data_IF_536417142715
#
_entry.id   IF_536417142715
#
_cell.length_a   1.000
_cell.length_b   1.000
_cell.length_c   1.000
_cell.angle_alpha   90.00
_cell.angle_beta   90.00
_cell.angle_gamma   90.00
#
_symmetry.space_group_name_H-M   'P 1'
#
loop_
_entity.id
_entity.type
_entity.pdbx_description
1 polymer ?
#
# COMPACT_ATOMS: atom_id res chain seq x y z
N UNK A 1 8.70 -36.71 -14.15
CA UNK A 1 7.94 -37.25 -13.26
C UNK A 1 8.44 -37.53 -11.91
N UNK A 2 8.10 -36.40 -11.08
CA UNK A 2 8.48 -36.49 -9.70
C UNK A 2 7.70 -35.22 -8.86
N UNK A 3 5.90 -35.52 -8.89
CA UNK A 3 5.04 -34.43 -8.49
C UNK A 3 5.39 -34.09 -7.00
N UNK A 4 5.56 -33.09 -6.31
CA UNK A 4 5.53 -33.18 -5.33
C UNK A 4 4.05 -32.60 -4.84
N UNK A 5 2.92 -33.50 -3.97
CA UNK A 5 1.82 -33.01 -4.01
C UNK A 5 2.06 -32.40 -2.66
N UNK A 6 1.29 -30.31 -2.38
CA UNK A 6 1.32 -30.26 -1.17
C UNK A 6 -0.18 -30.65 -0.67
N UNK A 7 -0.74 -31.03 0.37
CA UNK A 7 -1.49 -31.52 0.79
C UNK A 7 -2.19 -30.38 1.35
N UNK A 8 -3.57 -29.89 1.45
CA UNK A 8 -3.67 -28.23 2.05
C UNK A 8 -5.09 -29.07 2.86
N UNK A 9 -4.57 -28.85 4.74
CA UNK A 9 -5.30 -29.79 5.32
C UNK A 9 -6.38 -28.37 5.93
N UNK A 10 -7.98 -28.96 5.67
CA UNK A 10 -9.20 -28.44 5.43
C UNK A 10 -9.16 -27.67 6.80
N UNK A 11 -9.10 -26.62 7.69
CA UNK A 11 -9.16 -26.29 9.15
C UNK A 11 -10.40 -26.55 9.51
N UNK A 12 -11.27 -27.74 9.88
CA UNK A 12 -12.38 -27.50 10.71
C UNK A 12 -12.81 -26.68 12.01
N UNK A 13 -14.34 -26.46 11.83
CA UNK A 13 -14.44 -25.22 13.19
C UNK A 13 -14.06 -26.02 14.74
N UNK A 14 -12.88 -26.10 14.96
CA UNK A 14 -13.24 -25.92 16.34
C UNK A 14 -13.69 -25.03 17.45
N UNK A 15 -15.16 -25.63 17.84
CA UNK A 15 -15.61 -24.96 19.03
C UNK A 15 -15.24 -25.03 20.28
N UNK A 16 -15.04 -23.73 21.06
CA UNK A 16 -14.60 -23.66 22.11
C UNK A 16 -15.24 -23.92 23.62
N UNK A 17 -14.45 -25.05 24.10
CA UNK A 17 -14.87 -25.38 25.32
C UNK A 17 -13.81 -24.70 26.58
N UNK A 18 -14.96 -23.74 26.92
CA UNK A 18 -14.81 -22.82 28.41
C UNK A 18 -14.35 -24.62 29.59
N UNK A 19 -14.03 -24.63 30.27
CA UNK A 19 -13.28 -25.22 31.29
C UNK A 19 -14.41 -24.41 32.94
N UNK A 20 -14.54 -25.50 33.34
CA UNK A 20 -15.26 -25.84 35.06
C UNK A 20 -14.71 -25.25 36.15
N UNK A 21 -14.94 -23.85 36.09
CA UNK A 21 -14.81 -23.20 36.82
C UNK A 21 -15.88 -23.05 38.55
N UNK A 22 -15.48 -23.39 39.59
CA UNK A 22 -16.81 -23.35 40.51
C UNK A 22 -17.31 -22.27 40.48
N UNK A 23 -18.49 -22.18 40.70
CA UNK A 23 -19.26 -21.20 41.36
C UNK A 23 -19.40 -21.10 42.70
N UNK A 24 -18.76 -19.71 43.52
CA UNK A 24 -19.32 -19.19 44.54
C UNK A 24 -21.20 -18.80 44.64
N UNK A 25 -21.88 -19.48 45.13
CA UNK A 25 -23.00 -18.98 45.51
C UNK A 25 -23.76 -17.67 46.54
N UNK A 26 -23.35 -16.68 45.52
CA UNK A 26 -24.10 -15.53 46.32
C UNK A 26 -25.56 -15.21 46.49
N UNK A 27 -25.91 -15.37 48.02
CA UNK A 27 -27.57 -15.67 48.25
C UNK A 27 -27.83 -14.16 47.73
N UNK A 28 -29.13 -15.02 47.47
CA UNK A 28 -30.23 -14.16 46.91
C UNK A 28 -30.81 -12.80 47.72
N UNK A 29 -30.42 -12.76 48.88
CA UNK A 29 -31.06 -11.58 49.84
C UNK A 29 -29.77 -10.38 49.26
N UNK A 30 -28.43 -10.83 48.87
CA UNK A 30 -27.24 -9.94 48.80
C UNK A 30 -27.94 -8.86 46.66
N UNK A 31 -28.41 -9.90 45.86
CA UNK A 31 -28.78 -9.44 44.71
C UNK A 31 -30.30 -8.93 45.19
N UNK A 32 -31.06 -8.95 45.93
CA UNK A 32 -32.51 -8.05 45.84
C UNK A 32 -31.75 -6.98 46.46
N UNK A 33 -30.74 -6.87 47.51
CA UNK A 33 -30.13 -5.14 47.96
C UNK A 33 -29.59 -4.30 46.55
N UNK A 34 -29.08 -5.38 45.69
CA UNK A 34 -28.15 -4.40 44.64
C UNK A 34 -28.72 -3.88 43.93
N UNK A 35 -29.92 -4.89 43.70
CA UNK A 35 -31.28 -4.17 43.04
C UNK A 35 -31.96 -3.08 43.00
N UNK A 36 -31.94 -3.28 44.42
CA UNK A 36 -32.84 -2.16 44.64
C UNK A 36 -32.23 -0.91 45.03
N UNK A 37 -31.01 -0.72 45.42
CA UNK A 37 -30.04 -0.04 45.43
C UNK A 37 -29.29 1.43 43.80
N UNK A 38 -29.87 -0.19 43.48
CA UNK A 38 -29.88 0.81 41.54
C UNK A 38 -30.93 1.30 41.04
N UNK A 39 -32.23 0.92 41.44
CA UNK A 39 -33.45 1.53 41.05
C UNK A 39 -33.19 2.34 41.33
N UNK A 40 -33.00 2.83 43.31
CA UNK A 40 -33.29 3.88 43.58
C UNK A 40 -32.26 5.22 43.49
N UNK A 41 -31.28 4.70 42.87
CA UNK A 41 -30.00 5.78 41.96
C UNK A 41 -30.64 6.09 41.17
N UNK A 42 -30.83 5.63 40.16
CA UNK A 42 -31.50 5.34 38.47
C UNK A 42 -32.43 5.96 38.61
N UNK A 43 -33.86 6.43 39.37
CA UNK A 43 -34.88 7.92 39.67
C UNK A 43 -34.19 8.83 40.05
N UNK A 44 -33.26 9.46 41.00
CA UNK A 44 -32.58 10.65 41.63
C UNK A 44 -31.50 11.23 40.41
N UNK A 45 -31.07 10.94 39.61
CA UNK A 45 -30.18 11.93 38.39
C UNK A 45 -30.94 12.48 37.56
N UNK A 46 -31.56 13.67 37.69
CA UNK A 46 -32.41 14.09 36.51
C UNK A 46 -31.46 13.98 34.98
N UNK A 47 -32.04 13.32 33.98
CA UNK A 47 -31.64 13.68 33.04
C UNK A 47 -31.61 14.88 31.97
N UNK A 48 -30.55 15.41 32.75
CA UNK A 48 -30.68 17.03 32.68
C UNK A 48 -28.91 17.11 31.90
N UNK A 49 -28.58 16.69 31.09
CA UNK A 49 -27.27 16.59 30.43
C UNK A 49 -26.96 15.96 29.03
N UNK A 50 -27.91 15.68 28.19
CA UNK A 50 -27.82 15.75 27.18
C UNK A 50 -27.87 17.27 26.43
N UNK A 51 -27.13 18.24 26.74
CA UNK A 51 -26.95 19.58 25.98
C UNK A 51 -26.85 19.00 24.92
N UNK A 52 -28.37 19.31 23.72
CA UNK A 52 -27.39 19.33 22.54
C UNK A 52 -26.57 20.37 22.18
N UNK A 53 -24.85 19.96 22.03
CA UNK A 53 -24.10 20.75 21.41
C UNK A 53 -24.34 20.96 20.44
N UNK A 54 -24.72 22.64 20.15
CA UNK A 54 -25.24 22.97 18.40
C UNK A 54 -24.40 22.39 17.58
N UNK A 55 -24.38 21.86 16.23
CA UNK A 55 -23.66 21.04 15.48
C UNK A 55 -22.55 22.52 15.28
N UNK A 56 -20.96 22.41 15.07
CA UNK A 56 -20.48 23.35 14.51
C UNK A 56 -20.78 23.95 13.51
N UNK A 57 -21.15 25.54 13.12
CA UNK A 57 -21.47 25.96 12.12
C UNK A 57 -20.60 25.35 11.43
N UNK A 58 -21.55 24.65 9.94
CA UNK A 58 -20.99 24.56 8.68
C UNK A 58 -20.01 25.24 8.38
N UNK A 59 -18.89 25.12 7.90
CA UNK A 59 -17.72 25.65 7.14
C UNK A 59 -18.47 26.49 6.37
N UNK A 60 -17.74 27.44 5.93
CA UNK A 60 -18.68 28.52 4.89
C UNK A 60 -19.15 27.80 3.35
N UNK A 61 -19.98 27.85 3.11
CA UNK A 61 -20.31 26.74 1.97
C UNK A 61 -19.18 27.74 1.09
N UNK A 62 -18.21 27.42 0.28
CA UNK A 62 -17.63 27.87 -0.44
C UNK A 62 -18.00 27.65 -2.23
N UNK A 63 -18.29 28.68 -2.92
CA UNK A 63 -18.71 28.45 -4.16
C UNK A 63 -17.24 27.55 -5.03
N UNK A 64 -15.88 27.61 -4.36
CA UNK A 64 -14.86 26.92 -5.13
C UNK A 64 -14.97 25.76 -4.61
N UNK A 65 -14.91 24.68 -5.67
CA UNK A 65 -14.68 22.86 -5.32
C UNK A 65 -14.10 22.43 -4.48
N UNK A 66 -14.37 21.71 -3.58
CA UNK A 66 -13.21 21.49 -2.41
C UNK A 66 -11.89 21.05 -3.52
N UNK A 67 -12.16 20.82 -4.62
CA UNK A 67 -10.87 19.81 -5.28
C UNK A 67 -11.15 20.59 -6.67
N UNK A 68 -10.34 21.59 -7.14
CA UNK A 68 -10.50 22.54 -8.28
C UNK A 68 -9.57 21.26 -9.26
N UNK A 69 -10.30 20.85 -10.48
CA UNK A 69 -9.55 20.13 -11.39
C UNK A 69 -8.40 21.57 -12.33
N UNK A 70 -7.40 21.34 -11.98
CA UNK A 70 -6.45 21.85 -13.07
C UNK A 70 -6.71 21.70 -14.40
N UNK A 71 -6.61 22.93 -15.01
CA UNK A 71 -6.91 23.08 -16.52
C UNK A 71 -5.61 21.40 -17.21
N UNK A 72 -5.94 21.01 -18.13
CA UNK A 72 -5.80 19.83 -18.57
C UNK A 72 -4.17 20.65 -19.26
N UNK A 73 -2.70 20.46 -18.67
CA UNK A 73 -1.90 20.72 -19.54
C UNK A 73 -2.00 19.84 -20.93
N UNK A 74 -1.65 20.30 -21.97
CA UNK A 74 -1.61 19.67 -23.49
C UNK A 74 -0.35 19.20 -23.22
N UNK A 75 -0.61 17.59 -23.61
CA UNK A 75 0.38 17.04 -23.97
C UNK A 75 1.57 17.56 -24.96
N UNK A 76 2.77 17.86 -24.52
CA UNK A 76 3.59 18.60 -25.84
C UNK A 76 4.57 16.79 -26.31
N UNK A 77 3.87 16.61 -27.04
CA UNK A 77 4.67 15.72 -28.22
C UNK A 77 6.07 15.82 -28.03
N UNK A 78 6.97 15.15 -27.84
CA UNK A 78 8.73 15.14 -27.57
C UNK A 78 9.12 13.62 -27.99
N UNK A 79 9.98 13.46 -28.35
CA UNK A 79 10.86 12.71 -29.29
C UNK A 79 10.78 11.66 -28.39
N UNK A 80 10.98 12.08 -27.14
CA UNK A 80 11.31 10.62 -25.84
C UNK A 80 10.22 10.31 -25.48
N UNK A 81 8.75 10.32 -25.52
CA UNK A 81 7.43 10.48 -25.43
C UNK A 81 7.08 9.20 -26.72
N UNK A 82 7.56 9.83 -27.96
CA UNK A 82 7.60 8.96 -28.99
C UNK A 82 8.69 8.07 -29.03
N UNK A 83 9.72 8.08 -28.62
CA UNK A 83 10.53 6.78 -28.37
C UNK A 83 10.15 5.87 -27.51
N UNK A 84 9.35 6.19 -26.13
CA UNK A 84 9.00 5.35 -25.68
C UNK A 84 7.76 4.20 -25.74
N UNK A 85 6.82 5.52 -26.85
CA UNK A 85 5.72 4.49 -27.40
C UNK A 85 5.91 3.78 -28.42
N UNK A 86 7.18 3.79 -29.40
CA UNK A 86 7.38 3.02 -30.65
C UNK A 86 8.58 2.59 -31.03
N UNK A 87 9.24 2.04 -29.79
CA UNK A 87 10.79 1.67 -29.81
C UNK A 87 10.43 0.48 -29.28
N UNK A 88 10.74 -0.54 -30.21
CA UNK A 88 10.08 -2.02 -29.97
C UNK A 88 11.01 -2.37 -29.17
N UNK A 89 12.84 -2.16 -28.92
CA UNK A 89 13.27 -2.90 -28.66
C UNK A 89 13.28 -2.39 -27.05
N UNK A 90 12.82 -1.16 -26.96
CA UNK A 90 12.87 -0.52 -25.31
C UNK A 90 11.41 -1.06 -24.92
N UNK A 91 10.81 -1.35 -25.76
CA UNK A 91 9.52 -1.83 -25.03
C UNK A 91 9.25 -3.50 -24.78
N UNK A 92 9.81 -3.97 -25.48
CA UNK A 92 10.20 -5.14 -25.26
C UNK A 92 11.40 -5.44 -23.92
N UNK A 93 12.07 -4.85 -23.87
CA UNK A 93 13.08 -4.58 -22.38
C UNK A 93 12.16 -4.57 -21.77
N UNK A 94 10.67 -3.27 -21.55
CA UNK A 94 10.27 -2.74 -20.23
C UNK A 94 9.35 -3.99 -20.02
N UNK A 95 8.84 -4.62 -20.97
CA UNK A 95 8.11 -6.02 -20.68
C UNK A 95 9.12 -7.26 -20.04
N UNK A 96 9.67 -7.30 -20.13
CA UNK A 96 10.65 -8.61 -19.74
C UNK A 96 11.27 -8.03 -18.44
N UNK A 97 11.21 -6.56 -18.14
CA UNK A 97 11.61 -6.45 -16.56
C UNK A 97 10.08 -5.93 -15.87
N UNK A 98 9.25 -5.60 -16.54
CA UNK A 98 7.60 -5.59 -15.71
C UNK A 98 7.69 -7.76 -15.48
N UNK A 99 8.06 -8.26 -16.83
CA UNK A 99 7.74 -9.58 -16.61
C UNK A 99 8.13 -10.68 -15.54
N UNK A 100 9.30 -9.82 -15.17
CA UNK A 100 10.23 -10.69 -14.21
C UNK A 100 9.73 -9.76 -12.73
N UNK A 101 9.57 -8.41 -12.55
CA UNK A 101 8.89 -8.20 -11.28
C UNK A 101 7.70 -8.78 -11.15
N UNK A 102 6.92 -9.01 -11.99
CA UNK A 102 5.82 -9.90 -11.85
C UNK A 102 5.53 -11.44 -11.12
N UNK A 103 7.39 -12.34 -11.63
CA UNK A 103 7.28 -13.75 -10.60
C UNK A 103 7.35 -13.08 -9.39
N UNK A 104 8.07 -12.15 -8.70
CA UNK A 104 8.47 -12.02 -7.67
C UNK A 104 7.13 -12.35 -6.27
N UNK A 105 7.02 -13.11 -5.78
CA UNK A 105 5.92 -13.47 -4.26
C UNK A 105 6.14 -12.09 -3.63
N UNK A 106 5.52 -11.36 -3.38
CA UNK A 106 5.39 -10.38 -2.73
C UNK A 106 3.49 -10.28 -1.98
N UNK A 107 3.34 -11.75 -1.74
CA UNK A 107 1.59 -11.66 -1.54
C UNK A 107 1.65 -11.09 0.31
N UNK A 108 0.59 -10.13 0.46
CA UNK A 108 0.46 -10.49 1.94
C UNK A 108 -1.33 -10.30 2.18
N UNK A 109 -1.28 -11.20 3.36
CA UNK A 109 -2.47 -11.48 3.55
C UNK A 109 -3.18 -10.68 4.70
N UNK A 110 -3.87 -10.57 5.15
CA UNK A 110 -4.95 -9.61 6.21
C UNK A 110 -3.82 -9.57 7.92
N UNK A 111 -3.27 -10.96 8.27
CA UNK A 111 -2.81 -11.39 9.41
C UNK A 111 -1.01 -11.35 9.01
N UNK A 112 -0.86 -10.90 7.90
CA UNK A 112 0.77 -11.20 7.68
C UNK A 112 1.16 -9.64 8.37
N UNK A 113 2.07 -10.15 9.24
CA UNK A 113 3.67 -9.57 9.98
C UNK A 113 4.46 -9.82 9.78
N UNK A 114 4.88 -11.27 8.47
CA UNK A 114 6.48 -11.23 7.96
C UNK A 114 6.22 -10.69 6.63
N UNK A 115 7.26 -9.67 6.67
CA UNK A 115 7.41 -9.11 4.81
C UNK A 115 9.17 -9.57 4.51
N UNK A 116 9.26 -10.71 5.05
CA UNK A 116 10.89 -10.97 4.47
C UNK A 116 11.05 -11.39 3.11
N UNK A 117 9.79 -11.53 2.33
CA UNK A 117 9.83 -11.96 0.48
C UNK A 117 9.67 -10.39 -0.12
N UNK A 118 9.78 -9.60 0.70
CA UNK A 118 10.04 -7.88 0.03
C UNK A 118 10.89 -7.89 -0.06
N UNK A 119 12.28 -8.52 0.75
CA UNK A 119 13.76 -8.36 0.14
C UNK A 119 13.86 -8.81 -1.21
N UNK A 120 13.69 -9.79 -1.61
CA UNK A 120 13.65 -10.10 -2.91
C UNK A 120 13.20 -9.35 -3.86
N UNK A 121 12.00 -8.50 -3.56
CA UNK A 121 11.60 -7.32 -4.47
C UNK A 121 12.50 -5.88 -4.73
N UNK A 122 13.15 -5.83 -3.41
CA UNK A 122 14.20 -4.98 -3.06
C UNK A 122 15.47 -4.85 -4.19
N UNK A 123 16.22 -6.72 -3.70
CA UNK A 123 17.51 -6.94 -4.37
C UNK A 123 16.99 -6.78 -5.94
N UNK A 124 16.00 -7.23 -6.90
CA UNK A 124 15.02 -7.14 -8.00
C UNK A 124 15.48 -5.24 -8.70
N UNK A 125 14.89 -4.59 -7.64
CA UNK A 125 14.66 -3.55 -8.30
C UNK A 125 16.25 -2.67 -8.40
N UNK A 126 16.74 -2.85 -7.54
CA UNK A 126 17.96 -2.09 -7.16
C UNK A 126 19.04 -2.89 -8.28
N UNK A 127 19.04 -3.80 -8.67
CA UNK A 127 19.71 -4.25 -9.68
C UNK A 127 19.37 -4.06 -11.10
N UNK A 128 17.83 -4.16 -11.41
CA UNK A 128 16.99 -3.44 -12.41
C UNK A 128 17.14 -2.07 -13.06
N UNK A 129 17.45 -1.48 -11.61
CA UNK A 129 16.97 0.25 -12.07
C UNK A 129 18.49 0.70 -11.42
N UNK A 130 19.99 0.52 -11.49
CA UNK A 130 21.20 1.05 -10.95
C UNK A 130 21.53 2.58 -10.74
N UNK A 131 20.92 3.11 -12.15
CA UNK A 131 21.24 4.86 -11.93
C UNK A 131 20.05 5.08 -10.73
N UNK A 132 18.95 4.89 -11.09
CA UNK A 132 18.33 5.42 -9.86
C UNK A 132 18.59 4.90 -8.55
N UNK A 133 18.65 4.13 -8.03
CA UNK A 133 19.70 4.01 -6.27
C UNK A 133 21.03 4.46 -6.52
N UNK A 134 21.98 4.64 -7.57
CA UNK A 134 22.49 5.77 -7.31
C UNK A 134 22.80 7.57 -7.31
N UNK A 135 21.69 7.53 -7.70
CA UNK A 135 21.57 9.02 -8.02
C UNK A 135 20.52 9.44 -6.95
N UNK A 136 19.58 8.67 -6.33
CA UNK A 136 18.82 8.85 -5.12
C UNK A 136 19.17 9.03 -4.41
N UNK A 137 18.75 9.50 -3.19
CA UNK A 137 19.27 9.32 -1.59
C UNK A 137 18.10 8.23 -1.55
N UNK A 138 18.29 6.89 -1.04
CA UNK A 138 17.30 5.61 -1.01
C UNK A 138 17.62 5.66 0.75
N UNK A 139 15.69 5.59 1.09
CA UNK A 139 15.24 5.37 2.57
C UNK A 139 15.08 4.28 2.72
N UNK A 140 15.28 3.08 3.57
CA UNK A 140 13.95 2.39 4.06
C UNK A 140 13.11 2.49 5.58
N UNK A 141 12.05 2.55 4.92
CA UNK A 141 11.29 2.99 6.31
C UNK A 141 10.94 1.58 6.88
N UNK A 142 10.42 1.77 8.11
CA UNK A 142 9.80 0.03 8.69
C UNK A 142 10.49 -1.19 8.40
N UNK A 143 11.23 -1.30 7.97
CA UNK A 143 12.34 -1.92 7.12
C UNK A 143 12.07 -2.48 5.68
N UNK A 144 11.20 -2.36 5.11
CA UNK A 144 10.48 -2.70 3.80
C UNK A 144 9.94 -1.98 2.93
N UNK A 145 9.58 -0.38 3.73
CA UNK A 145 9.15 0.76 2.61
C UNK A 145 9.87 1.27 1.88
N UNK A 146 10.53 1.55 1.15
CA UNK A 146 11.00 2.33 -0.42
C UNK A 146 10.57 4.20 -0.47
N UNK A 147 11.37 4.70 0.29
CA UNK A 147 11.62 6.64 -0.14
C UNK A 147 12.80 6.72 -1.08
N UNK A 148 12.52 6.96 -2.13
CA UNK A 148 13.74 7.61 -3.19
C UNK A 148 13.59 8.94 -2.91
N UNK A 149 14.67 10.09 -3.08
CA UNK A 149 14.29 11.33 -3.20
C UNK A 149 15.41 12.16 -3.72
N UNK A 150 15.65 12.36 -4.67
CA UNK A 150 15.85 13.49 -5.89
C UNK A 150 15.62 14.65 -5.13
N UNK A 151 17.22 15.24 -5.04
CA UNK A 151 17.42 16.58 -4.24
C UNK A 151 17.19 17.14 -5.44
N UNK A 152 16.29 18.69 -5.57
CA UNK A 152 15.29 19.95 -6.06
C UNK A 152 16.45 21.06 -6.30
N UNK A 153 16.77 21.68 -7.12
CA UNK A 153 17.85 22.80 -6.73
C UNK A 153 17.20 24.06 -6.19
N UNK A 154 15.82 24.31 -6.11
CA UNK A 154 15.05 25.43 -5.14
C UNK A 154 14.42 24.46 -4.10
N UNK A 155 15.52 24.81 -2.92
CA UNK A 155 14.73 24.32 -1.48
C UNK A 155 13.64 24.68 -0.97
N UNK A 156 12.81 25.69 -1.18
CA UNK A 156 11.81 26.94 -0.88
C UNK A 156 10.90 25.58 -1.57
N UNK A 157 10.70 24.81 -2.60
CA UNK A 157 9.49 23.81 -3.11
C UNK A 157 9.70 22.63 -2.92
N UNK A 158 8.02 22.38 -1.76
CA UNK A 158 7.92 21.40 -1.42
C UNK A 158 8.15 20.20 -2.83
N UNK A 159 8.64 19.48 -2.11
CA UNK A 159 9.14 17.74 -3.12
C UNK A 159 7.16 17.53 -4.03
N UNK A 160 7.13 17.16 -4.97
CA UNK A 160 6.49 16.12 -5.38
C UNK A 160 6.24 14.64 -4.86
N UNK A 161 5.31 13.69 -4.61
CA UNK A 161 5.16 12.52 -4.15
C UNK A 161 4.66 11.41 -5.44
N UNK A 162 5.63 11.02 -5.70
CA UNK A 162 4.80 9.75 -6.50
C UNK A 162 4.79 8.49 -5.53
N UNK A 163 3.57 7.89 -5.35
CA UNK A 163 3.41 6.66 -4.27
C UNK A 163 2.94 5.69 -5.30
N UNK A 164 3.40 3.98 -4.82
CA UNK A 164 2.94 2.75 -5.40
C UNK A 164 3.01 2.17 -3.85
N UNK A 165 2.65 0.64 -4.12
CA UNK A 165 2.85 -0.38 -2.88
C UNK A 165 3.16 -1.32 -3.91
N UNK A 166 3.83 -2.09 -3.37
CA UNK A 166 5.07 -3.19 -3.43
C UNK A 166 3.90 -5.01 -3.63
N UNK A 167 3.18 -4.95 -2.72
CA UNK A 167 2.54 -5.84 -2.24
C UNK A 167 1.35 -5.99 -2.62
N UNK A 168 0.65 -7.16 -2.89
CA UNK A 168 -0.42 -7.94 -3.54
C UNK A 168 -0.88 -8.81 -2.95
N UNK A 169 -2.95 -8.57 -3.16
CA UNK A 169 -3.32 -9.63 -2.14
C UNK A 169 -3.32 -10.91 -3.05
N UNK A 170 -3.62 -12.04 -2.24
CA UNK A 170 -3.55 -13.83 -2.06
C UNK A 170 -3.98 -13.84 -3.61
N UNK A 171 -3.33 -15.05 -4.29
CA UNK A 171 -3.94 -15.03 -5.56
C UNK A 171 -5.53 -15.75 -5.45
N UNK A 172 -5.76 -16.24 -4.62
CA UNK A 172 -7.33 -17.22 -4.23
C UNK A 172 -6.70 -18.43 -4.98
N UNK A 173 -8.27 -18.88 -5.20
CA UNK A 173 -8.03 -20.41 -5.91
C UNK A 173 -7.25 -20.36 -7.04
N UNK A 174 -6.16 -21.50 -7.04
CA UNK A 174 -5.00 -21.83 -8.20
C UNK A 174 -5.73 -21.79 -9.39
N UNK A 175 -7.05 -22.97 -9.35
CA UNK A 175 -7.62 -23.55 -10.47
C UNK A 175 -8.50 -22.32 -11.20
N UNK A 176 -8.96 -20.94 -10.46
CA UNK A 176 -9.26 -20.01 -10.88
C UNK A 176 -8.48 -19.29 -11.97
N UNK A 177 -7.39 -19.91 -12.04
CA UNK A 177 -6.35 -19.03 -12.83
C UNK A 177 -6.04 -19.70 -14.48
N UNK A 178 -6.14 -18.95 -15.73
CA UNK A 178 -6.00 -19.61 -16.84
C UNK A 178 -4.50 -20.28 -16.90
N UNK A 179 -3.52 -19.30 -16.24
CA UNK A 179 -2.23 -19.27 -16.10
C UNK A 179 -1.37 -19.84 -14.60
N UNK A 180 -0.11 -19.94 -14.54
CA UNK A 180 -0.07 -19.15 -13.20
C UNK A 180 0.12 -18.00 -12.50
N UNK A 181 -0.21 -17.16 -11.39
CA UNK A 181 -0.32 -15.95 -10.70
C UNK A 181 0.83 -15.55 -11.12
N UNK A 182 2.01 -16.15 -10.85
CA UNK A 182 3.25 -15.55 -10.76
C UNK A 182 3.79 -15.69 -12.10
N UNK A 183 3.27 -16.29 -12.91
CA UNK A 183 4.35 -16.62 -14.11
C UNK A 183 5.01 -14.96 -14.92
N UNK A 184 4.03 -13.93 -14.92
CA UNK A 184 4.26 -12.95 -15.21
C UNK A 184 4.48 -12.81 -16.65
N UNK A 185 3.38 -13.79 -17.04
CA UNK A 185 3.00 -14.26 -18.81
C UNK A 185 2.54 -12.36 -19.34
N UNK A 186 2.67 -12.60 -20.54
CA UNK A 186 2.50 -11.51 -21.90
C UNK A 186 1.92 -12.44 -22.65
N UNK A 187 0.77 -11.97 -23.45
CA UNK A 187 0.21 -12.93 -24.84
C UNK A 187 0.43 -12.00 -25.93
N UNK A 188 1.35 -10.67 -26.11
CA UNK A 188 1.52 -9.74 -26.64
C UNK A 188 0.30 -8.48 -26.62
N UNK A 189 -0.64 -8.81 -25.82
CA UNK A 189 -1.58 -7.44 -25.61
C UNK A 189 -1.78 -7.20 -23.61
N UNK A 190 -1.89 -8.56 -23.16
CA UNK A 190 -2.38 -8.32 -21.58
C UNK A 190 -0.85 -9.07 -20.63
N UNK A 191 -0.59 -8.71 -19.86
CA UNK A 191 0.10 -9.25 -18.50
C UNK A 191 -1.13 -10.45 -18.19
N UNK A 192 -1.05 -11.79 -17.68
CA UNK A 192 -1.48 -12.33 -16.56
C UNK A 192 -1.28 -12.86 -15.45
N UNK A 193 -0.87 -11.62 -14.62
CA UNK A 193 -0.56 -12.39 -13.20
C UNK A 193 -0.88 -11.50 -12.22
N UNK A 194 -0.90 -11.98 -11.01
CA UNK A 194 -1.04 -11.44 -9.40
C UNK A 194 -0.12 -9.84 -9.59
N UNK A 195 -0.52 -8.78 -9.27
CA UNK A 195 0.19 -7.38 -9.77
C UNK A 195 -0.09 -6.54 -11.06
N UNK A 196 -0.13 -6.99 -12.12
CA UNK A 196 0.25 -6.94 -13.41
C UNK A 196 -1.16 -5.33 -13.30
N UNK A 197 -1.52 -5.46 -12.79
CA UNK A 197 -2.55 -3.83 -12.56
C UNK A 197 -2.44 -3.07 -11.62
N UNK A 198 -2.33 -4.22 -10.52
CA UNK A 198 -2.59 -3.68 -9.26
C UNK A 198 -1.24 -3.76 -8.31
N UNK A 199 -0.27 -3.24 -7.61
CA UNK A 199 0.48 -1.91 -8.14
C UNK A 199 1.40 -1.96 -9.09
N UNK A 200 2.21 -2.83 -9.32
CA UNK A 200 3.90 -3.63 -9.36
C UNK A 200 3.28 -2.38 -10.97
N UNK A 201 2.78 -2.52 -11.67
CA UNK A 201 2.78 -1.86 -13.05
C UNK A 201 3.03 -0.28 -12.71
N UNK A 202 2.19 0.34 -11.74
CA UNK A 202 2.65 1.81 -11.53
C UNK A 202 4.11 1.99 -10.91
N UNK A 203 4.65 1.28 -10.19
CA UNK A 203 6.05 1.20 -9.21
C UNK A 203 7.14 1.17 -10.59
N UNK A 204 6.66 0.02 -11.64
CA UNK A 204 7.81 -0.48 -12.51
C UNK A 204 7.74 0.96 -13.90
N UNK A 205 6.63 1.28 -13.70
CA UNK A 205 6.31 2.83 -14.79
C UNK A 205 7.24 4.03 -14.20
N UNK A 206 7.26 3.96 -12.60
CA UNK A 206 7.94 5.42 -12.17
C UNK A 206 9.27 4.92 -12.42
N UNK A 207 9.91 3.85 -11.94
CA UNK A 207 11.18 3.24 -11.82
C UNK A 207 12.01 3.71 -13.27
N UNK A 208 10.85 2.73 -14.47
CA UNK A 208 11.38 2.97 -16.20
C UNK A 208 11.65 4.03 -15.79
N UNK A 209 10.41 5.01 -15.77
CA UNK A 209 10.57 6.73 -16.63
C UNK A 209 12.02 7.96 -15.37
N UNK A 210 12.36 7.10 -14.42
CA UNK A 210 12.95 7.93 -13.44
C UNK A 210 14.41 7.77 -14.13
N UNK A 211 14.43 6.20 -14.01
CA UNK A 211 15.82 5.07 -15.01
C UNK A 211 16.23 6.47 -15.91
N UNK A 212 15.29 6.27 -17.23
CA UNK A 212 15.89 6.85 -18.37
C UNK A 212 15.82 8.51 -18.17
N UNK A 213 15.10 9.19 -17.21
CA UNK A 213 15.69 10.48 -17.17
C UNK A 213 17.05 10.88 -16.80
N UNK A 214 17.62 9.73 -15.64
CA UNK A 214 18.60 9.53 -15.10
C UNK A 214 19.96 9.54 -16.27
N UNK A 215 19.56 8.40 -17.32
CA UNK A 215 20.57 8.22 -18.67
C UNK A 215 20.29 9.01 -19.59
N UNK A 216 18.91 9.98 -19.84
CA UNK A 216 19.23 11.39 -20.55
C UNK A 216 19.82 12.51 -19.81
N UNK A 217 20.43 12.66 -18.11
CA UNK A 217 21.02 14.00 -18.14
C UNK A 217 19.80 14.70 -17.44
N UNK A 218 18.66 14.19 -17.35
CA UNK A 218 17.68 14.94 -16.91
C UNK A 218 17.00 15.26 -15.04
N UNK A 219 18.00 14.92 -14.66
CA UNK A 219 18.07 15.19 -13.10
C UNK A 219 18.28 16.25 -12.48
N UNK A 220 18.68 17.30 -13.25
CA UNK A 220 18.17 19.28 -12.73
C UNK A 220 16.63 19.45 -12.31
N UNK A 221 15.54 18.69 -11.80
CA UNK A 221 14.73 19.22 -11.35
C UNK A 221 14.79 20.64 -10.48
N UNK A 222 13.59 21.30 -10.66
CA UNK A 222 13.38 22.84 -10.04
C UNK A 222 13.34 22.30 -8.47
N UNK A 223 12.04 21.14 -8.21
CA UNK A 223 11.50 20.65 -7.01
C UNK A 223 11.87 19.21 -6.68
N UNK A 224 11.92 18.91 -5.55
CA UNK A 224 12.39 17.67 -5.13
C UNK A 224 11.48 16.67 -5.48
N UNK A 225 12.08 15.60 -5.92
CA UNK A 225 10.61 13.96 -6.52
C UNK A 225 11.16 13.29 -5.12
N UNK A 226 10.02 12.82 -4.91
CA UNK A 226 9.87 11.88 -4.19
C UNK A 226 9.49 10.83 -4.70
N UNK A 227 9.98 9.22 -4.46
CA UNK A 227 9.09 7.91 -5.06
C UNK A 227 9.14 7.36 -3.33
N UNK A 228 7.86 7.04 -3.54
CA UNK A 228 7.04 6.41 -2.05
C UNK A 228 7.06 5.11 -2.11
N UNK A 229 7.36 3.94 -1.85
CA UNK A 229 6.39 2.44 -2.31
C UNK A 229 6.20 1.73 -0.82
N UNK A 230 5.00 1.58 -0.57
CA UNK A 230 4.61 1.09 0.21
C UNK A 230 4.64 -0.82 0.52
N UNK A 231 4.52 -1.46 0.89
CA UNK A 231 4.38 -2.96 0.96
C UNK A 231 3.21 -3.77 1.77
N UNK A 232 2.34 -3.05 2.23
CA UNK A 232 1.27 -3.70 3.07
C UNK A 232 -0.18 -2.83 2.90
N UNK A 233 -0.07 -2.20 1.34
CA UNK A 233 -1.25 -1.55 0.93
C UNK A 233 -2.81 -2.24 1.07
N UNK A 234 -2.72 -3.92 0.82
CA UNK A 234 -4.09 -4.61 0.37
C UNK A 234 -4.06 -5.09 2.01
N UNK A 235 -3.42 -4.72 2.85
CA UNK A 235 -3.93 -4.88 4.44
C UNK A 235 -3.97 -3.29 5.22
N UNK A 236 -4.37 -2.66 4.41
CA UNK A 236 -4.40 -0.90 4.90
C UNK A 236 -3.09 0.08 5.17
N UNK A 237 -2.48 -0.61 4.91
CA UNK A 237 -1.13 0.19 4.53
C UNK A 237 -0.34 0.47 6.20
N UNK A 238 -0.87 -0.31 7.61
CA UNK A 238 -0.36 0.32 8.52
C UNK A 238 1.04 0.43 8.79
N UNK A 239 1.36 -0.66 8.13
CA UNK A 239 3.35 -1.17 8.56
C UNK A 239 3.98 -0.16 7.57
N UNK A 240 3.31 -0.04 6.50
CA UNK A 240 4.21 0.68 5.15
C UNK A 240 3.95 2.70 5.34
N UNK A 241 2.79 2.41 4.74
CA UNK A 241 2.42 3.77 4.32
C UNK A 241 1.93 4.87 5.67
N UNK A 242 1.98 4.36 6.34
CA UNK A 242 1.63 4.89 7.84
C UNK A 242 2.93 5.40 8.46
N UNK A 243 3.81 4.58 8.44
CA UNK A 243 5.79 4.80 8.18
C UNK A 243 6.37 5.68 7.51
N UNK A 244 6.31 5.58 6.63
CA UNK A 244 6.16 6.39 5.25
C UNK A 244 5.84 7.66 5.67
N UNK A 245 4.13 7.89 6.09
CA UNK A 245 3.53 9.15 6.34
C UNK A 245 4.53 10.00 7.42
N UNK A 246 4.78 8.92 8.45
CA UNK A 246 5.69 9.84 9.42
C UNK A 246 7.31 10.09 9.02
N UNK A 247 7.69 10.03 8.59
CA UNK A 247 9.44 10.00 7.81
C UNK A 247 8.73 11.19 7.23
N UNK A 248 8.15 11.12 6.52
CA UNK A 248 8.01 12.33 5.09
C UNK A 248 7.82 13.66 5.93
N UNK A 249 7.13 13.60 6.93
CA UNK A 249 6.27 14.63 7.78
C UNK A 249 7.77 15.38 8.49
N UNK A 250 8.70 14.13 8.95
CA UNK A 250 9.53 14.67 10.18
C UNK A 250 10.68 15.18 9.28
N UNK A 251 11.03 15.01 8.10
CA UNK A 251 12.44 15.13 7.06
C UNK A 251 11.11 16.40 6.11
N UNK A 252 10.36 16.80 5.79
CA UNK A 252 10.30 17.89 4.56
C UNK A 252 9.15 18.64 4.93
#
# INVERSE_FOLDING_TARGET
>A
MRGIKGEYERVENEVLHIGNGEKKFFTTKKIAILVLAALLFGLATPFTGFLTKPAPPSPPSSDEPLCPIPSKIPIKESEKVQFVLNDKKFQEGVIDRFSKALQIDTIVYDKTTNYTKMANFHEYLEKTYPNVYETAEVNKVNEYGLVFYFEGSNKDLKPIMLAAHMDTVPIGNPDDWSEDPLSGSFDGTYFHARGAFDCKNLLVGLMEATELLIQDGKTSFERGVILAFGFDEEKSGWDGAYHIGQFLVDKF
#
